data_IF_209417908143
#
_entry.id   IF_209417908143
#
_cell.length_a   1.000
_cell.length_b   1.000
_cell.length_c   1.000
_cell.angle_alpha   90.00
_cell.angle_beta   90.00
_cell.angle_gamma   90.00
#
_symmetry.space_group_name_H-M   'P 1'
#
loop_
_entity.id
_entity.type
_entity.pdbx_description
1 polymer ?
#
# COMPACT_ATOMS: atom_id res chain seq x y z
N UNK A 1 -10.54 -1.38 -18.54
CA UNK A 1 -11.09 -0.45 -17.47
C UNK A 1 -9.84 -0.20 -17.03
N UNK A 2 -9.54 -1.56 -16.25
CA UNK A 2 -7.85 -0.92 -15.37
C UNK A 2 -6.65 -0.57 -16.08
N UNK A 3 -6.43 -1.39 -17.39
CA UNK A 3 -5.11 -1.08 -18.19
C UNK A 3 -5.45 0.16 -18.75
N UNK A 4 -6.59 0.79 -19.13
CA UNK A 4 -6.97 2.02 -19.54
C UNK A 4 -6.09 3.15 -18.81
N UNK A 5 -7.23 3.01 -17.27
CA UNK A 5 -6.64 3.50 -16.09
C UNK A 5 -5.17 3.88 -15.70
N UNK A 6 -4.70 2.55 -15.84
CA UNK A 6 -3.32 2.76 -15.76
C UNK A 6 -2.65 3.28 -16.96
N UNK A 7 -2.75 3.29 -18.13
CA UNK A 7 -2.55 4.20 -19.16
C UNK A 7 -2.54 5.79 -18.87
N UNK A 8 -3.71 5.72 -18.62
CA UNK A 8 -4.48 7.27 -18.50
C UNK A 8 -3.54 8.07 -17.29
N UNK A 9 -3.11 7.55 -15.84
CA UNK A 9 -2.52 7.98 -15.26
C UNK A 9 -1.36 7.99 -15.16
N UNK A 10 -0.58 7.20 -15.52
CA UNK A 10 0.91 7.30 -15.92
C UNK A 10 1.32 8.49 -17.44
N UNK A 11 0.52 8.16 -18.01
CA UNK A 11 0.41 9.63 -19.18
C UNK A 11 0.77 10.86 -18.83
N UNK A 12 -0.67 10.81 -17.57
CA UNK A 12 -0.58 12.13 -17.08
C UNK A 12 0.85 12.49 -16.11
N UNK A 13 1.65 11.54 -15.73
CA UNK A 13 2.78 11.89 -14.82
C UNK A 13 4.17 11.74 -16.01
N UNK A 14 3.71 11.77 -17.15
CA UNK A 14 5.00 11.56 -18.15
C UNK A 14 5.68 10.51 -18.70
N UNK A 15 4.85 9.49 -18.42
CA UNK A 15 5.37 8.29 -18.69
C UNK A 15 4.27 7.30 -19.84
N UNK A 16 5.41 6.97 -20.84
CA UNK A 16 4.31 6.84 -21.77
C UNK A 16 4.39 4.53 -21.46
N UNK A 17 4.11 3.89 -22.38
CA UNK A 17 3.61 2.59 -22.59
C UNK A 17 4.48 1.71 -21.90
N UNK A 18 5.77 1.99 -22.54
CA UNK A 18 6.56 0.51 -22.15
C UNK A 18 7.60 1.04 -20.71
N UNK A 19 7.55 2.56 -20.43
CA UNK A 19 8.43 2.92 -18.95
C UNK A 19 7.68 2.33 -18.15
N UNK A 20 5.83 2.49 -18.49
CA UNK A 20 4.68 1.82 -17.76
C UNK A 20 5.13 0.70 -16.95
N UNK A 21 5.21 -0.09 -17.95
CA UNK A 21 5.48 -1.53 -17.64
C UNK A 21 6.59 -1.68 -17.11
N UNK A 22 7.45 -1.16 -17.84
CA UNK A 22 8.68 -1.55 -16.79
C UNK A 22 9.24 -0.89 -15.42
N UNK A 23 8.58 0.43 -15.26
CA UNK A 23 8.41 0.42 -13.22
C UNK A 23 7.24 -0.29 -13.04
N UNK A 24 5.92 -0.89 -13.23
CA UNK A 24 5.11 -1.66 -12.99
C UNK A 24 5.75 -3.18 -12.56
N UNK A 25 6.69 -3.55 -13.67
CA UNK A 25 7.01 -5.15 -13.49
C UNK A 25 8.16 -4.62 -12.73
N UNK A 26 9.27 -3.73 -12.78
CA UNK A 26 10.33 -3.71 -12.04
C UNK A 26 9.88 -3.88 -10.41
N UNK A 27 9.38 -2.59 -10.15
CA UNK A 27 8.92 -1.84 -9.06
C UNK A 27 8.39 -3.69 -8.26
N UNK A 28 7.17 -4.32 -8.75
CA UNK A 28 6.36 -5.34 -8.34
C UNK A 28 7.76 -6.88 -8.27
N UNK A 29 8.77 -6.84 -8.58
CA UNK A 29 9.56 -8.18 -8.45
C UNK A 29 10.67 -8.05 -7.38
N UNK A 30 10.27 -7.01 -6.14
CA UNK A 30 10.65 -7.22 -4.97
C UNK A 30 9.79 -6.81 -3.85
N UNK A 31 9.73 -7.58 -2.77
CA UNK A 31 9.11 -7.27 -1.55
C UNK A 31 7.48 -7.67 -1.87
N UNK A 32 6.72 -7.28 -1.18
CA UNK A 32 5.18 -8.45 -0.88
C UNK A 32 4.23 -6.92 -0.89
N UNK A 33 3.02 -7.23 -1.15
CA UNK A 33 1.87 -6.86 -0.30
C UNK A 33 1.64 -7.49 0.94
N UNK A 34 0.95 -6.65 2.01
CA UNK A 34 0.66 -7.09 3.57
C UNK A 34 -0.73 -6.69 3.45
N UNK A 35 -1.69 -8.29 3.55
CA UNK A 35 -2.94 -8.46 3.90
C UNK A 35 -3.27 -9.40 4.90
N UNK A 36 -2.05 -9.69 5.97
CA UNK A 36 -2.85 -10.81 7.04
C UNK A 36 -3.50 -10.61 7.95
N UNK A 37 -5.32 -9.72 7.57
CA UNK A 37 -5.84 -9.73 8.89
C UNK A 37 -6.89 -8.89 8.14
N UNK A 38 -7.96 -8.12 8.82
CA UNK A 38 -8.59 -7.55 8.74
C UNK A 38 -8.27 -5.73 8.33
N UNK A 39 -8.66 -5.05 7.13
CA UNK A 39 -7.97 -3.74 7.05
C UNK A 39 -8.96 -2.94 7.89
N UNK A 40 -10.73 -3.25 8.25
CA UNK A 40 -10.92 -2.46 8.77
C UNK A 40 -10.91 -2.16 10.75
N UNK A 41 -10.01 -3.19 11.04
CA UNK A 41 -9.36 -2.66 12.19
C UNK A 41 -8.01 -2.16 12.47
N UNK A 42 -8.13 -1.42 11.17
CA UNK A 42 -6.62 -1.03 11.73
C UNK A 42 -7.09 0.56 12.07
N UNK A 43 -6.21 1.49 13.00
CA UNK A 43 -6.34 2.75 13.79
C UNK A 43 -6.70 3.60 12.74
N UNK A 44 -6.67 4.77 13.27
CA UNK A 44 -7.25 6.33 12.55
C UNK A 44 -5.34 6.40 11.46
N UNK A 45 -5.83 7.20 10.39
CA UNK A 45 -4.14 7.62 9.37
C UNK A 45 -3.60 8.67 10.66
N UNK A 46 -2.36 8.87 10.08
CA UNK A 46 -1.44 9.93 10.70
C UNK A 46 -1.47 10.99 11.49
N UNK A 47 -2.93 11.63 10.60
CA UNK A 47 -3.34 13.17 11.11
C UNK A 47 -4.61 13.21 11.80
N UNK A 48 -5.00 11.66 11.87
CA UNK A 48 -6.14 11.11 13.11
C UNK A 48 -5.89 10.32 14.23
N UNK A 49 -4.85 10.44 14.39
CA UNK A 49 -3.99 9.19 15.61
C UNK A 49 -4.07 10.31 16.81
N UNK A 50 -3.98 9.81 17.92
CA UNK A 50 -3.51 10.28 19.05
C UNK A 50 -2.30 10.52 19.55
N UNK A 51 -2.03 11.81 20.07
CA UNK A 51 -0.56 12.10 19.96
C UNK A 51 0.39 11.41 20.83
N UNK A 52 0.01 10.37 21.12
CA UNK A 52 1.11 9.19 21.85
C UNK A 52 1.71 8.60 20.57
N UNK A 53 1.03 8.47 20.08
CA UNK A 53 1.63 7.61 18.52
C UNK A 53 2.55 8.19 17.53
N UNK A 54 2.90 9.80 17.59
CA UNK A 54 4.18 10.23 17.71
C UNK A 54 4.23 10.61 16.15
N UNK A 55 2.93 10.74 15.38
CA UNK A 55 3.06 11.04 13.82
C UNK A 55 2.71 9.64 13.28
N UNK A 56 2.59 8.96 13.40
CA UNK A 56 2.78 7.37 13.45
C UNK A 56 0.69 7.46 12.77
N UNK A 57 0.56 6.42 12.35
CA UNK A 57 -1.45 5.26 12.48
C UNK A 57 -1.16 4.55 11.61
N UNK A 58 -2.70 4.00 11.44
CA UNK A 58 -2.87 2.83 11.20
C UNK A 58 -2.23 1.72 11.46
N UNK A 59 -2.37 2.24 13.10
CA UNK A 59 -1.87 1.34 14.48
C UNK A 59 -3.21 -0.23 13.82
N UNK A 60 -1.95 -1.27 14.10
CA UNK A 60 -2.96 -2.80 14.08
C UNK A 60 -3.22 -3.27 14.80
N UNK A 61 -4.24 -3.19 16.00
CA UNK A 61 -4.37 -3.73 17.25
C UNK A 61 -4.36 -5.49 17.18
N UNK A 62 -3.74 -5.98 15.93
CA UNK A 62 -3.30 -7.49 15.84
C UNK A 62 -2.46 -7.72 15.35
N UNK A 63 -1.37 -6.45 15.47
CA UNK A 63 0.16 -6.58 15.09
C UNK A 63 1.02 -7.66 16.06
N UNK A 64 1.11 -7.95 17.18
CA UNK A 64 1.44 -9.03 18.14
C UNK A 64 2.75 -8.84 17.83
N UNK A 65 3.78 -7.52 17.56
CA UNK A 65 4.67 -7.38 17.35
C UNK A 65 5.88 -8.10 16.16
N UNK A 66 4.50 -8.97 15.05
CA UNK A 66 5.26 -9.47 13.79
C UNK A 66 4.92 -9.21 12.48
N UNK A 67 6.02 -8.86 11.77
CA UNK A 67 5.70 -8.30 10.95
C UNK A 67 4.62 -9.11 9.54
N UNK A 68 4.99 -10.24 10.07
CA UNK A 68 3.91 -11.40 9.74
C UNK A 68 2.32 -11.09 9.33
N UNK A 69 1.92 -10.15 10.59
CA UNK A 69 0.85 -9.79 10.65
C UNK A 69 0.43 -8.57 10.48
N UNK A 70 1.06 -7.62 9.67
CA UNK A 70 0.99 -6.29 8.97
C UNK A 70 -0.21 -6.21 8.13
N UNK A 71 -0.90 -5.59 8.02
CA UNK A 71 -1.87 -5.02 7.25
C UNK A 71 -1.95 -3.58 6.88
N UNK A 72 -1.80 -3.67 5.65
CA UNK A 72 -1.63 -2.18 4.83
C UNK A 72 -2.29 -1.97 3.77
N UNK A 73 -2.25 -2.74 2.20
CA UNK A 73 -3.12 -2.79 1.31
C UNK A 73 -4.46 -3.85 1.52
N UNK A 74 -3.96 -4.88 2.51
CA UNK A 74 -5.72 -5.49 2.54
C UNK A 74 -5.15 -6.92 2.01
N UNK A 75 -3.68 -6.93 0.75
CA UNK A 75 -3.79 -7.57 -0.47
C UNK A 75 -2.49 -8.48 0.08
N UNK A 76 -2.40 -9.53 -0.03
CA UNK A 76 -0.87 -10.86 0.01
C UNK A 76 -0.65 -11.36 -1.00
N UNK A 77 0.19 -10.63 -1.69
CA UNK A 77 0.69 -11.12 -2.85
C UNK A 77 3.14 -10.87 -2.52
#
# INVERSE_FOLDING_TARGET
KTAEAVRETFARMAMNDEETAALTCGGHTVGKTHGNGDADALGPDPEAADVDQQGLGWVNPNMDGKAANAVTSGIEG
#
